data_IF_593170754787
#
_entry.id   IF_593170754787
#
_cell.length_a   1.000
_cell.length_b   1.000
_cell.length_c   1.000
_cell.angle_alpha   90.00
_cell.angle_beta   90.00
_cell.angle_gamma   90.00
#
_symmetry.space_group_name_H-M   'P 1'
#
loop_
_entity.id
_entity.type
_entity.pdbx_description
1 polymer ?
#
# COMPACT_ATOMS: atom_id res chain seq x y z
N UNK A 1 -50.74 26.62 4.48
CA UNK A 1 -49.94 25.74 4.59
C UNK A 1 -50.30 26.48 6.27
N UNK A 2 -50.33 26.08 7.42
CA UNK A 2 -50.96 26.40 8.83
C UNK A 2 -50.28 27.43 9.76
N UNK A 3 -50.39 28.74 9.95
CA UNK A 3 -49.68 29.37 10.64
C UNK A 3 -49.30 28.95 12.09
N UNK A 4 -49.85 28.23 12.56
CA UNK A 4 -49.42 27.84 14.03
C UNK A 4 -48.51 26.18 13.88
N UNK A 5 -48.24 25.94 12.81
CA UNK A 5 -47.12 24.76 12.60
C UNK A 5 -45.66 25.53 12.27
N UNK A 6 -45.69 26.40 11.51
CA UNK A 6 -44.72 28.13 11.31
C UNK A 6 -43.92 28.22 12.77
N UNK A 7 -45.16 28.45 13.52
CA UNK A 7 -44.66 29.07 14.89
C UNK A 7 -44.18 28.10 16.23
N UNK A 8 -45.14 27.19 16.25
CA UNK A 8 -44.58 26.02 17.12
C UNK A 8 -42.92 25.56 16.40
N UNK A 9 -43.07 25.06 14.92
CA UNK A 9 -42.18 24.71 14.35
C UNK A 9 -40.45 25.96 15.15
N UNK A 10 -40.69 26.96 14.68
CA UNK A 10 -39.25 28.72 14.81
C UNK A 10 -39.42 28.55 16.36
N UNK A 11 -40.27 28.01 17.46
CA UNK A 11 -40.04 28.06 19.20
C UNK A 11 -39.16 27.02 19.21
N UNK A 12 -39.25 25.47 18.82
CA UNK A 12 -38.22 23.69 18.81
C UNK A 12 -37.18 25.12 18.19
N UNK A 13 -37.18 25.44 16.86
CA UNK A 13 -35.65 25.72 16.57
C UNK A 13 -34.61 26.78 17.43
N UNK A 14 -35.83 27.96 18.25
CA UNK A 14 -35.32 29.13 19.50
C UNK A 14 -34.19 28.15 20.46
N UNK A 15 -34.69 26.86 20.59
CA UNK A 15 -34.26 26.47 22.01
C UNK A 15 -32.29 26.06 21.66
N UNK A 16 -32.36 25.17 20.41
CA UNK A 16 -30.91 24.90 20.42
C UNK A 16 -30.53 26.02 19.58
N UNK A 17 -29.31 26.42 20.17
CA UNK A 17 -27.99 27.49 19.88
C UNK A 17 -27.35 27.58 18.62
N UNK A 18 -27.05 27.84 17.52
CA UNK A 18 -26.92 27.81 16.32
C UNK A 18 -25.53 27.51 16.17
N UNK A 19 -24.50 28.03 17.19
CA UNK A 19 -23.44 27.86 17.28
C UNK A 19 -22.68 26.74 18.09
N UNK A 20 -23.48 26.03 18.55
CA UNK A 20 -23.44 25.05 19.06
C UNK A 20 -22.93 23.61 18.01
N UNK A 21 -23.51 23.46 17.06
CA UNK A 21 -23.03 22.40 15.91
C UNK A 21 -21.69 22.88 15.34
N UNK A 22 -22.22 24.34 15.25
CA UNK A 22 -21.21 24.89 14.30
C UNK A 22 -19.40 24.72 15.73
N UNK A 23 -19.77 25.09 16.34
CA UNK A 23 -18.30 24.85 16.87
C UNK A 23 -17.92 23.44 16.79
N UNK A 24 -18.60 22.28 17.38
CA UNK A 24 -18.74 20.68 17.29
C UNK A 24 -18.13 20.24 15.87
N UNK A 25 -18.51 20.99 14.44
CA UNK A 25 -18.19 20.52 13.43
C UNK A 25 -16.57 21.26 13.18
N UNK A 26 -16.42 22.64 13.54
CA UNK A 26 -14.47 22.85 14.26
C UNK A 26 -13.81 22.15 14.74
N UNK A 27 -14.58 21.59 15.84
CA UNK A 27 -13.27 20.86 16.77
C UNK A 27 -13.09 19.41 16.19
N UNK A 28 -14.28 18.88 16.05
CA UNK A 28 -13.86 17.54 15.13
C UNK A 28 -13.28 17.68 13.86
N UNK A 29 -13.69 18.34 13.10
CA UNK A 29 -12.72 19.02 11.82
C UNK A 29 -11.25 19.17 12.39
N UNK A 30 -10.93 19.71 13.51
CA UNK A 30 -9.82 19.88 13.58
C UNK A 30 -8.88 18.17 14.01
N UNK A 31 -9.70 17.58 14.79
CA UNK A 31 -9.39 16.42 14.93
C UNK A 31 -9.01 15.31 14.01
N UNK A 32 -10.23 15.29 12.99
CA UNK A 32 -9.79 14.65 11.96
C UNK A 32 -8.88 15.14 11.33
N UNK A 33 -8.37 16.06 10.62
CA UNK A 33 -7.15 16.31 10.20
C UNK A 33 -6.17 15.81 10.70
N UNK A 34 -5.75 16.45 12.36
CA UNK A 34 -4.39 15.75 12.71
C UNK A 34 -4.74 14.77 12.86
N UNK A 35 -4.96 13.40 12.90
CA UNK A 35 -5.73 12.12 13.00
C UNK A 35 -5.34 11.53 11.34
N UNK A 36 -5.98 12.19 10.42
CA UNK A 36 -5.29 11.66 8.92
C UNK A 36 -3.97 12.24 8.66
N UNK A 37 -3.25 12.99 9.35
CA UNK A 37 -1.89 12.86 9.54
C UNK A 37 -1.03 12.24 10.08
N UNK A 38 -1.39 12.09 11.25
CA UNK A 38 -1.17 10.91 12.32
C UNK A 38 -0.62 9.51 11.66
N UNK A 39 -2.59 9.16 11.24
CA UNK A 39 -2.42 7.89 10.29
C UNK A 39 -1.33 7.82 9.43
N UNK A 40 -0.89 8.81 8.34
CA UNK A 40 -0.23 8.88 7.12
C UNK A 40 1.50 8.92 7.76
N UNK A 41 1.61 9.81 8.22
CA UNK A 41 3.27 9.54 9.11
C UNK A 41 3.43 8.53 10.02
N UNK A 42 2.35 7.14 10.53
CA UNK A 42 2.91 6.05 10.93
C UNK A 42 2.81 5.50 9.84
N UNK A 43 2.10 5.31 8.68
CA UNK A 43 2.08 4.24 7.20
C UNK A 43 3.45 4.57 6.61
N UNK A 44 4.10 5.89 7.12
CA UNK A 44 5.47 6.36 6.33
C UNK A 44 6.69 5.69 7.59
N UNK A 45 6.51 5.70 8.80
CA UNK A 45 7.08 5.13 9.33
C UNK A 45 7.48 3.56 9.78
N UNK A 46 5.99 2.78 8.96
CA UNK A 46 6.28 1.45 8.83
C UNK A 46 6.71 0.70 7.90
N UNK A 47 6.81 1.94 6.67
CA UNK A 47 7.88 1.38 5.44
C UNK A 47 8.90 1.66 5.67
N UNK A 48 9.20 2.77 6.25
CA UNK A 48 10.82 2.97 6.25
C UNK A 48 11.36 1.87 7.14
N UNK A 49 10.32 0.97 8.24
CA UNK A 49 10.77 0.16 8.86
C UNK A 49 11.06 -1.47 8.67
N UNK A 50 10.15 -1.39 7.26
CA UNK A 50 10.62 -2.77 6.29
C UNK A 50 11.54 -2.60 5.60
N UNK A 51 11.85 -1.46 4.86
CA UNK A 51 13.14 -0.93 3.79
C UNK A 51 14.55 -0.87 4.67
N UNK A 52 14.18 -0.49 6.43
CA UNK A 52 15.53 -1.10 7.27
C UNK A 52 15.41 -2.50 7.97
N UNK A 53 14.98 -3.67 7.72
CA UNK A 53 14.51 -4.65 7.74
C UNK A 53 14.46 -5.54 6.84
N UNK A 54 15.45 -4.83 5.46
CA UNK A 54 15.40 -5.29 4.24
C UNK A 54 16.56 -5.55 4.27
N UNK A 55 17.24 -4.72 4.96
CA UNK A 55 18.56 -4.13 4.71
C UNK A 55 19.75 -5.04 5.72
N UNK A 56 18.82 -4.73 6.68
CA UNK A 56 19.48 -6.12 7.90
C UNK A 56 19.12 -7.92 7.89
N UNK A 57 18.23 -7.76 6.71
CA UNK A 57 18.08 -9.41 6.35
C UNK A 57 17.64 -9.96 8.37
N UNK A 58 16.65 -8.68 8.34
CA UNK A 58 15.15 -9.53 9.84
C UNK A 58 14.01 -9.77 8.69
N UNK A 59 12.90 -10.08 9.47
CA UNK A 59 12.11 -10.46 10.07
C UNK A 59 11.01 -9.76 8.37
N UNK A 60 11.36 -9.46 7.28
CA UNK A 60 10.70 -8.82 6.45
C UNK A 60 9.02 -8.73 6.20
N UNK A 61 8.75 -10.28 6.22
CA UNK A 61 7.45 -10.65 5.90
C UNK A 61 6.64 -10.15 7.58
N UNK A 62 7.27 -10.21 9.14
CA UNK A 62 6.51 -9.66 9.89
C UNK A 62 6.17 -8.14 9.65
N UNK A 63 7.30 -7.35 9.04
CA UNK A 63 7.32 -5.99 9.06
C UNK A 63 6.64 -5.53 7.59
N UNK A 64 6.11 -6.64 6.96
CA UNK A 64 4.94 -6.22 5.85
C UNK A 64 3.42 -6.28 6.38
N UNK A 65 3.21 -7.52 6.80
CA UNK A 65 2.07 -7.56 7.27
C UNK A 65 1.52 -6.50 8.23
N UNK A 66 2.60 -6.10 9.43
CA UNK A 66 2.40 -4.84 10.38
C UNK A 66 1.87 -3.93 9.13
N UNK A 67 2.70 -3.36 8.26
CA UNK A 67 2.31 -1.93 7.43
C UNK A 67 1.05 -2.74 7.03
N UNK A 68 0.93 -3.60 6.43
CA UNK A 68 -0.40 -4.51 5.32
C UNK A 68 -1.63 -3.99 6.55
N UNK A 69 -1.62 -4.66 7.38
CA UNK A 69 -2.07 -4.70 8.37
C UNK A 69 -2.74 -3.08 9.37
N UNK A 70 -1.92 -2.44 9.19
CA UNK A 70 -1.87 -0.93 9.72
C UNK A 70 -2.80 -0.10 8.03
N UNK A 71 -2.45 -0.55 7.26
CA UNK A 71 -2.83 0.79 5.97
C UNK A 71 -4.32 0.02 5.76
N UNK A 72 -4.59 -0.87 5.91
CA UNK A 72 -5.99 -1.76 5.60
C UNK A 72 -6.89 -1.06 6.94
N UNK A 73 -6.42 -0.86 8.02
CA UNK A 73 -7.10 0.03 9.11
C UNK A 73 -7.34 1.03 9.16
N UNK A 74 -6.98 2.02 8.61
CA UNK A 74 -6.86 3.29 8.05
C UNK A 74 -6.57 3.96 7.39
N UNK A 75 -7.59 5.23 7.11
CA UNK A 75 -7.76 5.88 5.84
C UNK A 75 -6.79 7.06 5.49
N UNK A 76 -6.51 7.29 4.71
CA UNK A 76 -5.81 8.49 3.99
C UNK A 76 -4.09 7.79 4.29
N UNK A 77 -3.93 6.83 4.64
CA UNK A 77 -2.58 6.14 4.28
C UNK A 77 -2.01 5.92 3.05
N UNK A 78 -1.16 6.91 2.45
CA UNK A 78 0.06 7.23 1.48
C UNK A 78 1.02 6.28 1.28
N UNK A 79 1.65 5.47 0.81
CA UNK A 79 3.20 5.11 0.71
C UNK A 79 3.97 5.91 0.22
N UNK A 80 3.44 6.62 -0.62
CA UNK A 80 4.54 7.15 -1.86
C UNK A 80 4.10 8.72 -1.74
N UNK A 81 5.37 9.57 -1.83
CA UNK A 81 4.79 11.15 -1.42
C UNK A 81 5.69 11.46 -2.33
N UNK A 82 4.46 13.10 -3.03
CA UNK A 82 5.08 13.42 -4.28
C UNK A 82 4.55 13.15 -5.45
N UNK A 83 4.08 14.33 -6.28
CA UNK A 83 4.18 13.73 -8.46
C UNK A 83 5.20 13.07 -8.95
N UNK A 84 6.23 12.84 -8.46
CA UNK A 84 7.19 11.59 -9.03
C UNK A 84 7.37 10.46 -7.75
N UNK A 85 6.53 10.20 -7.29
CA UNK A 85 6.64 9.42 -6.45
C UNK A 85 7.00 7.84 -7.48
N UNK A 86 7.93 7.02 -7.01
CA UNK A 86 7.99 5.70 -7.46
C UNK A 86 6.69 4.44 -7.10
N UNK A 87 6.20 4.08 -8.02
CA UNK A 87 4.96 3.04 -8.21
C UNK A 87 5.79 1.46 -8.56
N UNK A 88 5.75 0.53 -7.86
CA UNK A 88 5.12 0.13 -6.75
C UNK A 88 5.85 0.89 -5.63
N UNK A 89 5.58 2.04 -4.25
CA UNK A 89 6.36 2.26 -3.60
C UNK A 89 6.89 1.25 -2.42
N UNK A 90 7.27 0.17 -2.45
CA UNK A 90 7.69 -0.30 -1.44
C UNK A 90 8.78 -1.57 -2.33
N UNK A 91 9.60 -1.06 -2.64
CA UNK A 91 10.57 -2.00 -3.31
C UNK A 91 12.05 -2.40 -2.80
N UNK A 92 12.01 -3.62 -2.10
CA UNK A 92 12.84 -4.16 -1.26
C UNK A 92 14.25 -4.46 -2.20
N UNK A 93 15.08 -3.04 -2.05
CA UNK A 93 16.34 -3.45 -3.14
C UNK A 93 17.36 -4.86 -2.72
N UNK A 94 17.46 -4.69 -1.33
CA UNK A 94 18.10 -6.17 -0.47
C UNK A 94 17.92 -7.12 -0.43
N UNK A 95 16.62 -7.37 -0.52
CA UNK A 95 15.79 -8.85 -0.99
C UNK A 95 16.19 -9.29 -2.28
N UNK A 96 15.96 -8.57 -3.33
CA UNK A 96 16.24 -8.24 -4.87
C UNK A 96 17.48 -8.99 -5.10
N UNK A 97 18.80 -8.76 -4.68
CA UNK A 97 19.66 -8.54 -4.70
C UNK A 97 20.20 -10.13 -4.13
N UNK A 98 19.62 -10.32 -3.26
CA UNK A 98 19.67 -12.02 -2.32
C UNK A 98 18.98 -12.95 -3.29
N UNK A 99 18.14 -12.63 -3.79
CA UNK A 99 17.41 -13.57 -4.94
C UNK A 99 18.15 -13.81 -5.57
N UNK A 100 18.86 -12.62 -6.22
CA UNK A 100 19.61 -12.84 -7.61
C UNK A 100 21.18 -13.19 -7.81
N UNK A 101 21.47 -13.35 -5.81
CA UNK A 101 22.70 -14.23 -5.61
C UNK A 101 22.20 -15.56 -5.51
N UNK A 102 20.92 -15.66 -4.93
CA UNK A 102 20.27 -17.19 -4.96
C UNK A 102 20.29 -17.83 -6.53
N UNK A 103 19.82 -17.26 -7.23
CA UNK A 103 19.74 -17.61 -8.69
C UNK A 103 20.80 -17.36 -9.88
N UNK A 104 21.94 -16.51 -9.17
CA UNK A 104 23.34 -17.49 -10.19
C UNK A 104 24.20 -18.21 -9.30
N UNK A 105 24.01 -18.60 -8.04
CA UNK A 105 24.67 -19.49 -7.26
C UNK A 105 24.25 -20.86 -8.26
N UNK A 106 22.51 -20.53 -7.87
CA UNK A 106 21.99 -21.98 -8.09
C UNK A 106 22.72 -22.55 -10.24
N UNK A 107 21.91 -21.62 -10.30
CA UNK A 107 22.91 -21.74 -12.00
C UNK A 107 24.18 -22.10 -12.07
N UNK A 108 24.90 -21.47 -11.42
CA UNK A 108 26.35 -21.78 -11.20
C UNK A 108 26.77 -23.32 -11.00
N UNK A 109 25.75 -23.76 -10.13
CA UNK A 109 26.12 -25.30 -9.72
C UNK A 109 25.61 -25.83 -10.59
N UNK A 110 24.19 -25.59 -11.24
CA UNK A 110 23.55 -26.48 -12.06
C UNK A 110 24.75 -26.90 -13.83
N UNK A 111 25.53 -25.63 -13.91
CA UNK A 111 25.88 -25.32 -15.44
C UNK A 111 27.46 -26.32 -14.74
N UNK A 112 27.98 -26.41 -14.00
CA UNK A 112 28.86 -27.20 -13.22
C UNK A 112 28.73 -28.75 -13.63
N UNK A 113 27.53 -28.97 -12.95
CA UNK A 113 27.26 -30.45 -12.95
C UNK A 113 27.01 -31.06 -14.50
N UNK A 114 26.15 -29.91 -14.72
CA UNK A 114 25.76 -30.43 -16.50
C UNK A 114 27.75 -30.61 -17.31
N UNK A 115 28.67 -29.79 -17.06
CA UNK A 115 29.56 -29.43 -17.32
C UNK A 115 30.60 -31.03 -17.00
N UNK A 116 30.53 -31.69 -15.81
CA UNK A 116 31.28 -32.85 -15.28
C UNK A 116 30.27 -33.82 -15.88
N UNK A 117 28.75 -34.17 -15.99
CA UNK A 117 28.28 -34.72 -16.57
C UNK A 117 28.27 -34.89 -18.20
N UNK A 118 28.79 -33.95 -18.60
CA UNK A 118 29.46 -33.94 -20.13
C UNK A 118 30.79 -34.28 -20.87
N UNK A 119 31.71 -34.19 -19.53
CA UNK A 119 32.77 -34.75 -19.69
C UNK A 119 32.69 -36.15 -19.65
N UNK A 120 31.84 -36.76 -18.46
CA UNK A 120 31.71 -38.12 -18.18
C UNK A 120 31.24 -38.91 -19.83
N UNK A 121 30.47 -38.64 -20.12
CA UNK A 121 29.20 -39.06 -21.07
C UNK A 121 30.26 -38.95 -22.84
N UNK A 122 30.83 -37.45 -22.79
CA UNK A 122 31.55 -37.72 -24.00
C UNK A 122 32.87 -38.42 -24.08
N UNK A 123 33.28 -38.75 -22.89
CA UNK A 123 34.45 -39.49 -22.72
C UNK A 123 34.26 -41.10 -23.17
N UNK A 124 32.85 -41.59 -22.03
CA UNK A 124 32.91 -42.83 -22.79
C UNK A 124 32.11 -43.03 -24.38
N UNK A 125 31.94 -41.93 -25.19
CA UNK A 125 31.32 -41.77 -26.65
C UNK A 125 32.56 -41.48 -26.96
N UNK A 126 33.82 -41.16 -26.90
CA UNK A 126 35.11 -40.55 -27.55
C UNK A 126 36.49 -41.42 -26.35
N UNK A 127 36.37 -42.25 -26.26
CA UNK A 127 37.95 -43.03 -25.64
C UNK A 127 39.18 -42.53 -26.48
N UNK A 128 39.91 -42.41 -25.06
CA UNK A 128 41.19 -41.49 -25.05
C UNK A 128 42.37 -42.48 -25.90
N UNK A 129 42.63 -41.84 -27.02
CA UNK A 129 43.27 -42.56 -28.50
C UNK A 129 42.82 -41.79 -29.81
N UNK A 130 41.24 -41.16 -29.83
CA UNK A 130 40.40 -40.55 -30.85
C UNK A 130 41.04 -39.00 -30.83
N UNK A 131 42.14 -38.31 -31.14
CA UNK A 131 42.13 -37.26 -31.44
C UNK A 131 41.39 -36.34 -30.89
N UNK A 132 41.41 -35.36 -30.19
CA UNK A 132 40.35 -34.17 -29.43
C UNK A 132 38.93 -33.61 -30.55
N UNK A 133 38.98 -33.92 -31.68
CA UNK A 133 37.96 -33.41 -32.68
C UNK A 133 36.64 -33.64 -32.23
N UNK A 134 36.50 -34.93 -32.04
CA UNK A 134 34.95 -35.45 -31.40
C UNK A 134 34.32 -34.92 -30.24
N UNK A 135 35.34 -35.03 -29.21
CA UNK A 135 34.97 -35.19 -27.77
C UNK A 135 34.96 -33.48 -27.85
N UNK A 136 35.66 -32.63 -27.84
CA UNK A 136 35.23 -31.07 -27.83
C UNK A 136 33.80 -30.73 -28.19
N UNK A 137 33.48 -30.81 -29.55
CA UNK A 137 31.87 -30.63 -30.39
C UNK A 137 31.05 -30.87 -29.25
N UNK A 138 31.36 -32.86 -28.96
CA UNK A 138 30.26 -33.40 -27.91
C UNK A 138 30.01 -32.96 -27.00
N UNK A 139 31.02 -32.08 -25.49
CA UNK A 139 30.98 -31.57 -24.70
C UNK A 139 30.04 -30.18 -24.98
N UNK A 140 30.45 -29.73 -26.24
CA UNK A 140 29.54 -28.13 -26.12
C UNK A 140 28.35 -28.75 -26.85
N UNK A 141 27.46 -29.30 -27.62
CA UNK A 141 26.28 -29.85 -28.08
C UNK A 141 25.60 -30.16 -27.10
N UNK A 142 25.92 -30.88 -25.48
CA UNK A 142 25.56 -31.26 -24.38
C UNK A 142 25.46 -30.06 -23.86
N UNK A 143 26.41 -29.05 -23.09
CA UNK A 143 26.13 -27.92 -22.70
C UNK A 143 24.76 -26.75 -23.47
N UNK A 144 25.02 -26.99 -24.09
CA UNK A 144 23.98 -26.35 -25.47
C UNK A 144 22.16 -27.03 -25.43
N UNK A 145 22.62 -27.99 -25.11
CA UNK A 145 21.12 -28.55 -24.91
C UNK A 145 20.99 -28.82 -23.95
N UNK A 146 21.68 -29.18 -22.75
CA UNK A 146 21.16 -29.18 -21.07
C UNK A 146 21.39 -27.84 -20.04
N UNK A 147 21.93 -27.08 -20.54
CA UNK A 147 22.39 -25.72 -20.00
C UNK A 147 21.34 -25.09 -19.55
N UNK A 148 21.27 -24.52 -18.03
CA UNK A 148 20.48 -23.85 -17.64
C UNK A 148 20.52 -22.46 -17.54
N UNK A 149 19.70 -21.96 -18.19
CA UNK A 149 19.28 -20.24 -18.31
C UNK A 149 19.16 -20.01 -16.92
N UNK A 150 19.67 -18.37 -16.32
CA UNK A 150 19.26 -17.58 -15.18
C UNK A 150 17.82 -17.61 -15.36
N UNK A 151 16.90 -17.69 -14.28
CA UNK A 151 15.46 -17.14 -14.29
C UNK A 151 15.15 -15.68 -13.64
N UNK A 152 14.17 -15.20 -14.46
CA UNK A 152 13.85 -13.37 -14.51
C UNK A 152 13.56 -13.67 -12.77
N UNK A 153 13.22 -13.09 -11.55
CA UNK A 153 13.17 -12.39 -10.55
C UNK A 153 11.71 -11.77 -10.98
N UNK A 154 10.23 -12.65 -10.44
CA UNK A 154 9.23 -12.25 -10.00
C UNK A 154 9.04 -10.67 -9.54
N UNK A 155 8.85 -9.41 -9.59
CA UNK A 155 8.52 -8.60 -9.13
C UNK A 155 7.31 -8.78 -7.52
N UNK A 156 6.55 -9.74 -7.98
CA UNK A 156 5.67 -10.27 -6.70
C UNK A 156 6.87 -10.55 -5.07
N UNK A 157 7.93 -11.17 -5.15
CA UNK A 157 8.34 -11.32 -4.63
C UNK A 157 9.53 -9.79 -3.89
N UNK A 158 9.80 -8.77 -4.93
CA UNK A 158 10.35 -7.68 -3.82
C UNK A 158 9.86 -6.60 -4.44
N UNK A 159 8.43 -6.52 -4.64
CA UNK A 159 7.49 -4.93 -5.19
C UNK A 159 5.84 -4.90 -4.40
N UNK A 160 5.72 -4.17 -3.59
CA UNK A 160 4.87 -4.22 -2.58
C UNK A 160 4.04 -2.75 -2.74
N UNK A 161 2.63 -3.06 -2.84
CA UNK A 161 1.63 -2.11 -2.84
C UNK A 161 0.56 -1.99 -2.53
N UNK A 162 0.06 -1.32 -0.83
CA UNK A 162 -1.31 -1.36 -0.37
C UNK A 162 -2.04 -0.38 -0.52
N UNK A 163 -3.07 -0.28 -0.52
CA UNK A 163 -4.20 1.09 -1.14
C UNK A 163 -4.69 0.91 0.22
N UNK A 164 -5.01 2.28 1.38
CA UNK A 164 -5.76 2.45 2.11
C UNK A 164 -7.56 2.30 1.31
N UNK A 165 -8.23 2.03 2.35
CA UNK A 165 -9.96 2.62 2.57
C UNK A 165 -10.55 3.80 2.29
N UNK A 166 -11.22 3.98 1.70
CA UNK A 166 -12.15 5.33 1.57
C UNK A 166 -12.48 5.57 2.77
N UNK A 167 -12.38 4.72 4.06
CA UNK A 167 -13.26 5.10 5.42
C UNK A 167 -12.68 4.04 6.23
N UNK A 168 -12.42 4.38 7.33
CA UNK A 168 -11.87 3.49 8.62
C UNK A 168 -12.52 4.07 9.90
N UNK A 169 -12.77 2.67 10.57
CA UNK A 169 -13.47 3.39 11.72
C UNK A 169 -13.05 3.48 12.92
N UNK A 170 -11.87 4.12 12.64
CA UNK A 170 -10.73 5.13 13.31
C UNK A 170 -11.18 6.14 14.03
N UNK A 171 -10.22 7.14 14.92
CA UNK A 171 -10.46 8.44 14.94
C UNK A 171 -10.91 9.44 14.08
N UNK A 172 -10.03 9.11 12.92
CA UNK A 172 -10.22 9.82 11.75
C UNK A 172 -11.82 9.71 11.43
N UNK A 173 -12.25 8.25 10.90
CA UNK A 173 -12.97 8.19 10.15
C UNK A 173 -14.21 8.78 11.26
N UNK A 174 -14.93 8.52 12.22
CA UNK A 174 -15.47 9.39 13.46
C UNK A 174 -15.56 10.78 13.45
N UNK A 175 -14.13 10.86 13.75
CA UNK A 175 -14.11 12.74 13.64
C UNK A 175 -15.15 13.40 12.11
N UNK A 176 -14.27 12.88 11.21
CA UNK A 176 -15.06 12.72 9.94
C UNK A 176 -16.39 12.90 10.38
N UNK A 177 -17.27 11.92 10.35
CA UNK A 177 -18.87 12.02 10.15
C UNK A 177 -19.32 12.76 11.21
N UNK A 178 -18.68 12.80 12.84
CA UNK A 178 -18.88 13.92 13.34
C UNK A 178 -19.25 15.13 12.92
N UNK A 179 -18.03 15.69 12.20
CA UNK A 179 -17.66 17.45 11.68
C UNK A 179 -19.12 17.26 10.77
N UNK A 180 -18.87 16.39 9.46
CA UNK A 180 -20.00 15.94 8.57
C UNK A 180 -21.43 16.43 8.95
N UNK A 181 -22.10 15.59 9.77
CA UNK A 181 -22.85 15.56 10.40
C UNK A 181 -23.57 16.85 10.98
N UNK A 182 -22.47 17.30 12.22
CA UNK A 182 -22.96 18.33 12.73
C UNK A 182 -23.01 19.98 11.50
N UNK A 183 -21.92 19.69 10.90
CA UNK A 183 -21.66 21.08 9.55
C UNK A 183 -22.76 20.94 8.98
N UNK A 184 -23.57 19.94 8.57
CA UNK A 184 -25.13 19.46 8.45
C UNK A 184 -26.03 20.21 8.47
N UNK A 185 -26.17 19.79 10.02
CA UNK A 185 -27.17 19.97 10.86
C UNK A 185 -27.32 21.82 11.06
N UNK A 186 -26.06 22.84 10.99
CA UNK A 186 -25.76 24.07 10.94
C UNK A 186 -26.43 24.28 9.57
N UNK A 187 -26.00 23.88 8.38
CA UNK A 187 -26.57 24.79 7.18
C UNK A 187 -27.94 24.34 7.46
N UNK A 188 -28.76 23.17 7.60
CA UNK A 188 -30.11 22.75 7.54
C UNK A 188 -30.76 24.28 8.54
N UNK A 189 -29.71 24.51 9.69
CA UNK A 189 -30.57 24.99 10.44
C UNK A 189 -30.68 26.52 10.42
N UNK A 190 -29.67 27.16 9.32
CA UNK A 190 -29.30 28.32 8.97
C UNK A 190 -30.66 28.51 7.65
N UNK A 191 -30.91 27.55 6.91
CA UNK A 191 -31.41 27.70 5.98
C UNK A 191 -32.98 27.71 6.42
N UNK A 192 -33.56 26.73 7.32
CA UNK A 192 -34.56 27.22 7.48
C UNK A 192 -34.93 28.24 8.59
N UNK A 193 -34.23 28.78 9.63
CA UNK A 193 -34.34 30.14 10.09
C UNK A 193 -34.62 31.46 8.67
N UNK A 194 -33.90 31.11 8.11
CA UNK A 194 -33.86 31.90 6.78
C UNK A 194 -35.32 31.94 6.29
N UNK A 195 -35.60 30.94 5.93
CA UNK A 195 -36.94 30.72 4.89
C UNK A 195 -37.87 31.01 5.93
N UNK A 196 -38.24 30.52 7.53
CA UNK A 196 -39.27 30.84 7.97
C UNK A 196 -39.26 32.60 8.91
N UNK A 197 -38.20 33.40 8.66
CA UNK A 197 -37.90 34.36 8.50
C UNK A 197 -38.68 35.50 7.29
N UNK A 198 -38.50 34.73 6.01
CA UNK A 198 -39.00 35.67 5.07
C UNK A 198 -40.29 34.88 4.94
N UNK A 199 -41.26 33.88 4.91
CA UNK A 199 -42.59 33.40 5.16
C UNK A 199 -43.53 34.48 6.22
N UNK A 200 -42.61 34.34 7.35
CA UNK A 200 -43.01 35.95 8.50
C UNK A 200 -43.17 36.83 7.73
N UNK A 201 -42.25 37.18 7.48
CA UNK A 201 -42.38 38.73 6.78
C UNK A 201 -43.20 38.87 5.55
N UNK A 202 -43.51 37.75 4.78
CA UNK A 202 -44.35 37.97 3.48
C UNK A 202 -46.06 37.88 3.88
N UNK A 203 -46.60 37.45 5.03
CA UNK A 203 -47.39 37.43 5.88
C UNK A 203 -48.19 38.24 6.77
#
# INVERSE_FOLDING_TARGET
MDKSFFRHFSRILRHINTVIPLVIAIVFGIICVFSLRANNLKALELRDNVITVDKTNGDIEKALRELRTFIYGHMNTSLSSGQNAIKPPIQLKYRYERLLQAEQERVSKDNSQIYTDAQVECERQFPVGLSGSGRIPCIKNYIDSKGVAQKSIPDALYKFDFVSPRWSPDLAGWSLVIASVSLAFFVIRLVLDRWVKAELRDL
#
